data_IF_617773761116
#
_entry.id   IF_617773761116
#
_cell.length_a   1.000
_cell.length_b   1.000
_cell.length_c   1.000
_cell.angle_alpha   90.00
_cell.angle_beta   90.00
_cell.angle_gamma   90.00
#
_symmetry.space_group_name_H-M   'P 1'
#
loop_
_entity.id
_entity.type
_entity.pdbx_description
1 polymer ?
#
# COMPACT_ATOMS: atom_id res chain seq x y z
N UNK A 1 20.82 -48.40 -42.78
CA UNK A 1 20.80 -48.18 -41.47
C UNK A 1 20.26 -47.32 -40.83
N UNK A 2 18.89 -46.61 -40.68
CA UNK A 2 17.95 -45.61 -40.78
C UNK A 2 18.07 -44.86 -39.17
N UNK A 3 18.21 -43.64 -39.46
CA UNK A 3 18.51 -42.83 -38.44
C UNK A 3 16.91 -41.99 -38.45
N UNK A 4 16.32 -42.41 -37.29
CA UNK A 4 14.93 -41.94 -36.89
C UNK A 4 14.81 -40.22 -37.17
N UNK A 5 13.56 -39.36 -38.01
CA UNK A 5 13.82 -37.91 -37.06
C UNK A 5 12.86 -38.13 -36.28
N UNK A 6 13.14 -37.83 -35.07
CA UNK A 6 12.09 -37.46 -34.03
C UNK A 6 10.78 -36.69 -34.59
N UNK A 7 9.61 -36.67 -34.50
CA UNK A 7 8.41 -35.95 -35.23
C UNK A 7 7.89 -34.87 -34.34
N UNK A 8 8.51 -34.47 -33.71
CA UNK A 8 8.10 -33.20 -32.64
C UNK A 8 9.12 -32.31 -32.77
N UNK A 9 8.87 -31.05 -33.82
CA UNK A 9 9.74 -29.82 -33.30
C UNK A 9 9.62 -29.48 -32.03
N UNK A 10 10.47 -29.43 -31.16
CA UNK A 10 10.81 -28.82 -30.02
C UNK A 10 9.88 -27.67 -29.82
N UNK A 11 8.20 -27.26 -29.45
CA UNK A 11 8.10 -26.14 -29.40
C UNK A 11 9.18 -25.69 -28.03
N UNK A 12 10.28 -25.02 -28.53
CA UNK A 12 10.38 -24.23 -27.06
C UNK A 12 9.62 -23.33 -26.74
N UNK A 13 8.87 -23.81 -25.66
CA UNK A 13 8.08 -23.34 -24.42
C UNK A 13 9.39 -22.02 -24.08
N UNK A 14 9.32 -21.34 -24.35
CA UNK A 14 9.36 -19.78 -23.78
C UNK A 14 9.39 -19.78 -22.59
N UNK A 15 10.44 -20.11 -21.43
CA UNK A 15 10.12 -20.01 -19.79
C UNK A 15 9.49 -18.33 -19.74
N UNK A 16 8.30 -18.79 -19.47
CA UNK A 16 7.65 -17.12 -18.88
C UNK A 16 8.19 -16.56 -17.15
N UNK A 17 9.49 -16.76 -17.47
CA UNK A 17 9.97 -16.56 -16.02
C UNK A 17 10.73 -15.03 -16.10
N UNK A 18 9.42 -14.10 -15.94
CA UNK A 18 9.49 -12.85 -16.07
C UNK A 18 9.84 -12.62 -14.30
N UNK A 19 11.36 -12.34 -14.46
CA UNK A 19 11.61 -11.96 -12.86
C UNK A 19 10.56 -10.41 -12.19
N UNK A 20 9.97 -11.12 -11.41
CA UNK A 20 9.38 -10.51 -10.89
C UNK A 20 9.44 -9.68 -9.86
N UNK A 21 10.06 -8.27 -10.15
CA UNK A 21 10.60 -7.64 -8.77
C UNK A 21 9.38 -6.91 -8.35
N UNK A 22 8.80 -7.45 -7.78
CA UNK A 22 7.86 -7.04 -6.47
C UNK A 22 8.65 -5.69 -5.71
N UNK A 23 9.68 -5.49 -5.36
CA UNK A 23 10.38 -4.74 -4.43
C UNK A 23 10.35 -4.77 -3.02
N UNK A 24 9.66 -6.26 -2.72
CA UNK A 24 9.99 -6.64 -1.71
C UNK A 24 10.78 -8.13 -1.54
N UNK A 25 11.17 -8.35 -0.57
CA UNK A 25 11.87 -9.29 -0.21
C UNK A 25 11.33 -10.56 -0.30
N UNK A 26 11.10 -11.79 -1.14
CA UNK A 26 9.99 -12.65 -1.13
C UNK A 26 10.20 -13.94 0.35
N UNK A 27 11.73 -13.74 1.12
CA UNK A 27 12.13 -14.57 1.82
C UNK A 27 11.12 -13.77 3.10
N UNK A 28 10.61 -12.46 3.20
CA UNK A 28 10.44 -12.11 4.10
C UNK A 28 8.22 -11.97 4.05
N UNK A 29 8.12 -12.02 2.64
CA UNK A 29 6.66 -12.17 2.33
C UNK A 29 6.43 -13.17 0.99
N UNK A 30 6.50 -14.40 1.80
CA UNK A 30 5.60 -15.63 0.33
C UNK A 30 4.49 -14.81 -0.65
N UNK A 31 3.64 -14.23 -0.18
CA UNK A 31 2.85 -13.81 -1.10
C UNK A 31 2.94 -12.40 -1.56
N UNK A 32 4.25 -12.06 -1.98
CA UNK A 32 4.35 -10.82 -2.37
C UNK A 32 4.13 -10.71 -4.33
N UNK A 33 4.18 -12.35 -4.73
CA UNK A 33 4.43 -12.53 -5.26
C UNK A 33 2.56 -12.56 -6.11
N UNK A 34 1.43 -12.03 -4.96
CA UNK A 34 0.28 -11.97 -5.35
C UNK A 34 -0.40 -10.24 -5.74
N UNK A 35 0.98 -9.60 -5.78
CA UNK A 35 0.78 -8.22 -5.95
C UNK A 35 -0.08 -7.14 -4.50
N UNK A 36 -0.44 -7.27 -3.42
CA UNK A 36 -0.93 -6.38 -2.35
C UNK A 36 -0.03 -6.15 -1.66
N UNK A 37 0.82 -6.91 -1.54
CA UNK A 37 2.09 -6.11 -0.33
C UNK A 37 3.11 -5.29 -0.12
N UNK A 38 3.22 -4.91 -1.35
CA UNK A 38 3.62 -3.84 -1.27
C UNK A 38 2.60 -2.58 -1.61
N UNK A 39 2.55 -1.75 -0.19
CA UNK A 39 2.07 -0.70 0.40
C UNK A 39 3.68 0.64 0.06
N UNK A 40 2.94 1.53 -0.57
CA UNK A 40 3.84 2.92 -0.51
C UNK A 40 3.30 3.55 0.70
N UNK A 41 4.03 4.39 1.24
CA UNK A 41 4.47 5.00 2.37
C UNK A 41 3.50 6.32 1.56
N UNK A 42 3.50 6.73 0.76
CA UNK A 42 2.90 7.92 0.32
C UNK A 42 1.20 7.73 0.00
N UNK A 43 0.96 6.16 -0.22
CA UNK A 43 -0.66 5.91 -0.13
C UNK A 43 -1.13 6.11 1.43
N UNK A 44 -0.17 5.48 2.23
CA UNK A 44 -0.84 5.98 3.54
C UNK A 44 -0.90 7.33 3.97
N UNK A 45 -0.24 7.99 3.54
CA UNK A 45 0.11 9.37 3.87
C UNK A 45 -1.70 10.33 3.25
N UNK A 46 -1.90 9.88 2.06
CA UNK A 46 -3.12 10.28 1.15
C UNK A 46 -4.43 10.00 1.63
N UNK A 47 -4.24 8.12 2.50
CA UNK A 47 -5.73 7.60 2.92
C UNK A 47 -5.94 8.04 4.85
N UNK A 48 -4.89 8.87 4.85
CA UNK A 48 -4.69 9.39 6.21
C UNK A 48 -5.11 10.86 6.24
N UNK A 49 -4.73 11.84 5.13
CA UNK A 49 -5.55 12.92 4.69
C UNK A 49 -6.41 12.62 4.46
N UNK A 50 -7.13 11.80 3.74
CA UNK A 50 -8.63 11.69 3.58
C UNK A 50 -9.30 11.39 4.15
N UNK A 51 -8.99 10.07 5.40
CA UNK A 51 -9.83 10.24 6.72
C UNK A 51 -9.80 11.46 7.69
N UNK A 52 -9.34 11.84 7.45
CA UNK A 52 -8.76 13.53 8.48
C UNK A 52 -10.16 14.38 7.67
N UNK A 53 -9.80 14.47 6.77
CA UNK A 53 -11.09 15.02 6.13
C UNK A 53 -12.31 14.76 6.05
N UNK A 54 -12.64 13.50 6.19
CA UNK A 54 -13.64 12.76 5.89
C UNK A 54 -14.29 13.21 7.44
N UNK A 55 -13.71 12.75 8.83
CA UNK A 55 -13.74 13.33 9.80
C UNK A 55 -14.57 15.04 10.14
N UNK A 56 -13.74 15.86 9.75
CA UNK A 56 -13.69 17.17 9.60
C UNK A 56 -15.67 17.63 8.77
N UNK A 57 -15.09 16.91 7.71
CA UNK A 57 -16.98 17.17 7.04
C UNK A 57 -17.85 16.53 7.93
N UNK A 58 -17.89 15.60 8.94
CA UNK A 58 -19.00 14.47 9.33
C UNK A 58 -19.34 15.74 10.79
N UNK A 59 -18.59 17.27 10.94
CA UNK A 59 -19.04 18.02 11.71
C UNK A 59 -20.30 19.04 11.11
N UNK A 60 -20.59 18.50 9.78
CA UNK A 60 -21.80 19.42 8.93
C UNK A 60 -22.68 18.74 9.35
N UNK A 61 -23.51 18.71 10.43
CA UNK A 61 -24.74 17.84 10.80
C UNK A 61 -25.47 18.51 12.40
N UNK A 62 -26.54 18.24 12.48
CA UNK A 62 -27.50 18.65 13.62
C UNK A 62 -26.86 17.97 14.83
N UNK A 63 -25.64 18.45 15.37
CA UNK A 63 -25.23 18.12 16.32
C UNK A 63 -25.58 19.47 17.51
N UNK A 64 -26.49 18.82 18.09
CA UNK A 64 -27.13 19.43 19.25
C UNK A 64 -26.35 19.43 20.66
N UNK A 65 -25.64 18.13 20.82
CA UNK A 65 -24.73 17.93 21.95
C UNK A 65 -23.55 17.95 21.25
N UNK A 66 -22.40 19.34 21.33
CA UNK A 66 -21.48 19.53 21.22
C UNK A 66 -20.08 17.86 21.73
N UNK A 67 -20.73 17.14 21.70
CA UNK A 67 -19.64 15.96 22.71
C UNK A 67 -18.80 15.41 20.97
N UNK A 68 -20.32 15.15 20.36
CA UNK A 68 -19.87 14.26 18.70
C UNK A 68 -18.41 15.17 18.15
N UNK A 69 -18.60 16.28 18.21
CA UNK A 69 -17.73 17.30 17.10
C UNK A 69 -16.43 17.02 18.23
N UNK A 70 -16.40 17.10 19.38
CA UNK A 70 -15.20 16.99 20.34
C UNK A 70 -14.45 16.00 19.83
N UNK A 71 -15.08 14.80 19.65
CA UNK A 71 -14.49 13.67 19.13
C UNK A 71 -13.95 13.22 17.57
N UNK A 72 -14.75 14.15 17.01
CA UNK A 72 -14.33 14.28 15.27
C UNK A 72 -13.07 15.05 15.40
N UNK A 73 -13.44 15.91 16.42
CA UNK A 73 -11.99 17.16 16.00
C UNK A 73 -11.00 16.48 16.45
N UNK A 74 -11.16 15.36 17.59
CA UNK A 74 -9.72 14.94 18.48
C UNK A 74 -9.07 14.26 17.49
N UNK A 75 -10.22 13.39 17.05
CA UNK A 75 -9.56 11.90 16.13
C UNK A 75 -8.80 12.47 14.85
N UNK A 76 -9.66 13.83 14.41
CA UNK A 76 -9.08 14.30 13.09
C UNK A 76 -7.37 15.05 13.28
N UNK A 77 -7.56 15.48 14.85
CA UNK A 77 -6.41 15.87 15.41
C UNK A 77 -5.15 14.80 15.00
N UNK A 78 -5.78 13.85 16.30
CA UNK A 78 -4.53 12.63 16.32
C UNK A 78 -3.95 11.91 14.61
N UNK A 79 -5.22 11.72 13.91
CA UNK A 79 -5.03 11.23 12.59
C UNK A 79 -3.73 11.77 11.59
N UNK A 80 -4.36 13.42 12.08
CA UNK A 80 -3.03 14.54 10.99
C UNK A 80 -1.81 14.80 11.52
N UNK A 81 -2.14 14.37 13.12
CA UNK A 81 -0.28 14.22 14.07
C UNK A 81 0.31 13.17 13.54
N UNK A 82 -0.55 11.97 13.69
CA UNK A 82 0.68 10.36 13.48
C UNK A 82 0.92 10.54 11.50
N UNK A 83 0.41 11.31 10.56
CA UNK A 83 0.61 11.46 9.22
C UNK A 83 1.51 12.80 8.68
N UNK A 84 1.43 13.71 9.63
CA UNK A 84 2.80 14.94 9.84
C UNK A 84 3.90 14.25 10.26
N UNK A 85 3.80 13.57 11.85
CA UNK A 85 4.45 12.79 12.22
C UNK A 85 5.55 12.19 11.38
N UNK A 86 5.81 11.16 10.53
CA UNK A 86 5.30 9.96 9.95
C UNK A 86 6.15 10.65 8.55
N UNK A 87 5.54 11.93 7.91
CA UNK A 87 6.39 12.44 7.18
C UNK A 87 7.19 13.24 7.43
N UNK A 88 7.48 13.99 8.75
CA UNK A 88 8.58 14.53 9.32
C UNK A 88 9.81 13.86 9.76
N UNK A 89 9.52 12.56 10.07
CA UNK A 89 10.59 11.63 10.22
C UNK A 89 11.14 11.14 9.16
N UNK A 90 10.40 11.33 8.23
CA UNK A 90 10.77 10.47 6.94
C UNK A 90 11.94 11.42 6.47
N UNK A 91 11.25 12.90 5.97
CA UNK A 91 11.87 14.25 6.04
C UNK A 91 13.33 13.83 6.49
N UNK A 92 13.35 14.39 7.47
CA UNK A 92 14.63 14.25 8.23
C UNK A 92 15.59 12.90 8.49
N UNK A 93 15.39 11.72 7.93
CA UNK A 93 16.02 10.58 7.60
C UNK A 93 16.12 9.69 8.80
N UNK A 94 15.00 9.78 9.51
CA UNK A 94 15.19 8.98 11.13
C UNK A 94 14.73 7.47 10.40
N UNK A 95 13.48 7.48 9.80
CA UNK A 95 12.87 6.29 9.66
C UNK A 95 13.20 6.16 7.91
N UNK A 96 13.74 4.98 7.58
CA UNK A 96 14.36 4.56 6.46
C UNK A 96 13.03 3.58 6.44
#
# INVERSE_FOLDING_TARGET
MSVRRSPTGGVAVAGTEVERYTGVDLAEVPSAEWGWSRINHRTWHIVGLCVAGFLLLMLRGNHVGHIENWFLISFAALTLFVVVRDWWGRRRGWIR
#
